data_IF_318336649346
#
_entry.id   IF_318336649346
#
_cell.length_a   1.000
_cell.length_b   1.000
_cell.length_c   1.000
_cell.angle_alpha   90.00
_cell.angle_beta   90.00
_cell.angle_gamma   90.00
#
_symmetry.space_group_name_H-M   'P 1'
#
loop_
_entity.id
_entity.type
_entity.pdbx_description
1 polymer ?
#
# COMPACT_ATOMS: atom_id res chain seq x y z
N UNK A 1 -4.36 -9.36 -20.97
CA UNK A 1 -5.27 -8.51 -20.09
C UNK A 1 -6.45 -7.91 -21.01
N UNK A 2 -7.46 -8.32 -20.94
CA UNK A 2 -8.16 -7.68 -21.77
C UNK A 2 -8.46 -6.16 -22.00
N UNK A 3 -8.42 -5.12 -22.89
CA UNK A 3 -8.95 -4.43 -23.23
C UNK A 3 -6.78 -3.37 -23.06
N UNK A 4 -5.87 -4.04 -23.00
CA UNK A 4 -4.74 -3.51 -22.92
C UNK A 4 -4.00 -2.36 -24.25
N UNK A 5 -4.21 -2.64 -25.50
CA UNK A 5 -3.96 -2.33 -26.26
C UNK A 5 -5.37 -1.41 -26.86
N UNK A 6 -6.22 -0.91 -26.16
CA UNK A 6 -7.30 -0.14 -26.89
C UNK A 6 -7.20 1.08 -25.88
N UNK A 7 -6.74 1.15 -24.63
CA UNK A 7 -6.00 2.17 -23.46
C UNK A 7 -4.72 2.79 -23.56
N UNK A 8 -3.49 1.43 -24.30
CA UNK A 8 -2.36 1.57 -24.52
C UNK A 8 -2.20 2.43 -26.16
N UNK A 9 -2.67 3.55 -26.39
CA UNK A 9 -3.19 4.37 -27.29
C UNK A 9 -2.28 5.67 -27.59
N UNK A 10 -1.50 5.87 -28.57
CA UNK A 10 -1.01 6.89 -28.71
C UNK A 10 -1.53 8.06 -29.03
N UNK A 11 -2.58 7.88 -30.57
CA UNK A 11 -3.06 8.85 -31.08
C UNK A 11 -3.99 9.06 -30.14
N UNK A 12 -4.96 8.38 -29.03
CA UNK A 12 -5.90 8.92 -28.02
C UNK A 12 -4.82 9.78 -27.08
N UNK A 13 -3.88 9.26 -27.14
CA UNK A 13 -3.28 9.93 -25.49
C UNK A 13 -3.16 11.43 -26.06
N UNK A 14 -2.46 11.80 -27.62
CA UNK A 14 -1.99 12.97 -28.43
C UNK A 14 -3.20 13.45 -28.62
N UNK A 15 -4.58 13.12 -28.67
CA UNK A 15 -6.01 13.33 -28.94
C UNK A 15 -6.05 14.50 -27.47
N UNK A 16 -6.12 13.38 -26.57
CA UNK A 16 -6.17 14.09 -25.42
C UNK A 16 -5.69 14.88 -24.78
N UNK A 17 -4.18 15.09 -24.55
CA UNK A 17 -3.08 15.87 -24.49
C UNK A 17 -3.91 17.31 -25.18
N UNK A 18 -3.94 17.55 -26.15
CA UNK A 18 -4.83 18.21 -27.16
C UNK A 18 -5.79 18.74 -26.51
N UNK A 19 -6.70 18.49 -26.13
CA UNK A 19 -7.86 18.88 -25.35
C UNK A 19 -7.21 19.45 -24.03
N UNK A 20 -6.64 19.38 -23.74
CA UNK A 20 -6.32 19.75 -22.08
C UNK A 20 -5.61 21.04 -22.65
N UNK A 21 -4.73 20.94 -23.69
CA UNK A 21 -4.05 22.66 -23.41
C UNK A 21 -5.08 23.46 -23.96
N UNK A 22 -6.10 23.23 -24.94
CA UNK A 22 -7.21 24.19 -25.42
C UNK A 22 -7.89 24.73 -23.98
N UNK A 23 -8.38 23.77 -23.11
CA UNK A 23 -9.10 23.91 -22.04
C UNK A 23 -8.18 24.96 -20.91
N UNK A 24 -7.26 24.14 -20.71
CA UNK A 24 -6.42 24.60 -19.65
C UNK A 24 -6.15 26.39 -19.53
N UNK A 25 -7.17 26.79 -18.44
CA UNK A 25 -7.09 28.52 -18.45
C UNK A 25 -6.16 28.84 -17.67
N UNK A 26 -6.07 28.36 -16.54
CA UNK A 26 -5.03 28.56 -15.53
C UNK A 26 -4.48 27.87 -15.03
N UNK A 27 -3.42 27.84 -13.87
CA UNK A 27 -2.35 26.93 -13.31
C UNK A 27 -3.33 25.95 -12.34
N UNK A 28 -3.57 24.62 -12.19
CA UNK A 28 -3.98 23.51 -11.90
C UNK A 28 -3.32 22.43 -11.31
N UNK A 29 -3.46 22.43 -9.67
CA UNK A 29 -2.96 21.66 -8.89
C UNK A 29 -4.01 20.47 -8.72
N UNK A 30 -3.16 19.04 -9.51
CA UNK A 30 -4.14 17.93 -9.62
C UNK A 30 -3.16 17.00 -8.61
N UNK A 31 -4.11 16.72 -7.51
CA UNK A 31 -3.19 15.42 -6.69
C UNK A 31 -4.09 13.91 -7.22
N UNK A 32 -2.91 13.22 -7.85
CA UNK A 32 -3.25 11.96 -7.33
C UNK A 32 -2.81 11.02 -6.23
N UNK A 33 -3.62 10.03 -5.31
CA UNK A 33 -3.25 9.45 -4.41
C UNK A 33 -3.10 7.79 -4.41
N UNK A 34 -2.75 7.57 -5.47
CA UNK A 34 -2.38 5.88 -5.77
C UNK A 34 -0.83 5.75 -6.57
N UNK A 35 -0.03 4.99 -5.65
CA UNK A 35 1.26 4.70 -6.26
C UNK A 35 1.14 3.95 -7.34
N UNK A 36 0.06 3.31 -7.83
CA UNK A 36 -0.51 3.00 -9.43
C UNK A 36 -0.36 4.06 -10.50
N UNK A 37 -1.04 5.06 -10.32
CA UNK A 37 -1.01 6.29 -11.04
C UNK A 37 -0.06 6.71 -11.26
N UNK A 38 0.90 7.80 -9.94
CA UNK A 38 2.44 7.61 -10.19
C UNK A 38 2.92 7.14 -10.98
N UNK A 39 3.50 6.20 -10.50
CA UNK A 39 4.05 4.98 -11.25
C UNK A 39 3.77 5.07 -12.96
N UNK A 40 2.47 4.63 -13.09
CA UNK A 40 1.99 5.38 -14.24
C UNK A 40 2.27 6.35 -15.00
N UNK A 41 2.19 7.54 -14.24
CA UNK A 41 2.20 8.41 -14.81
C UNK A 41 3.86 8.93 -15.50
N UNK A 42 4.58 8.63 -13.94
CA UNK A 42 6.11 8.61 -14.62
C UNK A 42 6.69 7.70 -15.53
N UNK A 43 6.52 6.64 -15.25
CA UNK A 43 6.93 5.84 -16.40
C UNK A 43 6.49 5.69 -17.89
N UNK A 44 5.39 6.85 -18.24
CA UNK A 44 5.17 6.94 -19.44
C UNK A 44 5.38 8.31 -19.79
N UNK A 45 5.99 9.16 -18.90
CA UNK A 45 6.63 10.69 -18.86
C UNK A 45 5.33 11.96 -18.77
N UNK A 46 4.39 11.13 -18.61
CA UNK A 46 3.04 11.99 -19.12
C UNK A 46 3.02 13.07 -18.30
N UNK A 47 3.99 13.47 -16.73
CA UNK A 47 3.55 14.68 -16.51
C UNK A 47 4.47 15.62 -17.51
N UNK A 48 5.31 15.70 -18.11
CA UNK A 48 6.56 16.27 -18.91
C UNK A 48 5.67 16.61 -20.28
N UNK A 49 4.94 15.32 -20.49
CA UNK A 49 3.89 15.83 -21.78
C UNK A 49 2.45 16.73 -21.36
N UNK A 50 2.44 16.93 -19.85
CA UNK A 50 0.95 18.02 -19.87
C UNK A 50 1.65 19.17 -19.99
N UNK A 51 0.54 20.01 -20.29
CA UNK A 51 0.56 21.78 -20.14
C UNK A 51 1.53 22.15 -18.87
N UNK A 52 2.36 23.31 -19.37
CA UNK A 52 2.92 23.60 -17.80
C UNK A 52 1.70 23.84 -16.64
N UNK A 53 0.83 24.40 -16.60
CA UNK A 53 -0.03 24.89 -16.34
C UNK A 53 -0.61 23.85 -15.57
N UNK A 54 -0.37 22.38 -15.89
CA UNK A 54 -1.16 21.61 -15.09
C UNK A 54 0.35 21.13 -14.14
N UNK A 55 -0.24 20.97 -12.80
CA UNK A 55 1.16 20.28 -12.18
C UNK A 55 0.51 19.31 -11.04
N UNK A 56 0.81 18.25 -11.23
CA UNK A 56 0.99 17.05 -10.31
C UNK A 56 0.93 17.13 -9.38
N UNK A 57 0.51 16.45 -8.25
CA UNK A 57 1.21 16.74 -6.42
C UNK A 57 0.61 14.93 -6.61
N UNK A 58 1.80 14.45 -5.57
CA UNK A 58 1.79 12.70 -5.02
C UNK A 58 1.09 13.17 -3.83
N UNK A 59 -0.10 12.72 -3.71
CA UNK A 59 -0.63 12.39 -1.88
C UNK A 59 -0.24 11.14 -1.40
N UNK A 60 -0.74 11.16 -0.34
CA UNK A 60 -0.42 9.76 0.52
C UNK A 60 -0.95 8.29 0.19
N UNK A 61 -0.54 7.97 -1.34
CA UNK A 61 -1.07 7.04 -1.72
C UNK A 61 -0.32 5.73 -2.03
N UNK A 62 -0.28 5.67 -0.75
CA UNK A 62 1.26 4.37 -0.79
C UNK A 62 1.22 3.64 0.81
N UNK A 63 0.47 2.98 1.01
CA UNK A 63 0.08 2.36 2.67
C UNK A 63 1.20 1.78 3.15
N UNK A 64 2.20 1.31 2.61
CA UNK A 64 3.58 1.25 3.52
C UNK A 64 4.25 2.18 3.85
N UNK A 65 4.55 3.78 2.52
CA UNK A 65 5.08 4.53 3.65
C UNK A 65 4.05 5.42 4.45
N UNK A 66 2.41 5.49 4.77
CA UNK A 66 2.20 6.16 5.99
C UNK A 66 1.66 5.26 7.07
N UNK A 67 2.55 3.79 6.97
CA UNK A 67 2.62 3.00 7.82
C UNK A 67 2.93 3.44 8.90
N UNK A 68 2.39 3.19 10.71
CA UNK A 68 3.30 3.96 11.95
C UNK A 68 3.95 2.95 12.23
N UNK A 69 5.12 4.02 12.01
CA UNK A 69 6.45 3.32 13.22
C UNK A 69 6.41 2.79 14.06
N UNK A 70 5.18 2.59 15.01
CA UNK A 70 4.84 1.77 16.37
C UNK A 70 4.47 0.90 15.81
N UNK A 71 3.65 0.56 15.00
CA UNK A 71 3.20 -0.86 14.28
C UNK A 71 4.37 -1.88 14.03
N UNK A 72 5.02 -1.30 12.98
CA UNK A 72 6.70 -1.44 12.64
C UNK A 72 7.34 -2.33 14.07
N UNK A 73 7.29 -1.46 14.75
CA UNK A 73 8.38 -1.79 16.05
C UNK A 73 7.50 -2.81 16.81
N UNK A 74 6.06 -2.79 16.97
CA UNK A 74 5.12 -4.16 17.25
C UNK A 74 5.68 -5.44 16.54
N UNK A 75 5.55 -5.71 15.12
CA UNK A 75 6.00 -6.40 14.45
C UNK A 75 7.31 -6.91 14.68
N UNK A 76 8.29 -5.98 15.16
CA UNK A 76 9.73 -6.93 15.42
C UNK A 76 9.94 -7.39 16.80
N UNK A 77 8.87 -6.84 17.36
CA UNK A 77 9.24 -7.14 19.23
C UNK A 77 8.20 -8.57 19.03
N UNK A 78 7.28 -8.79 18.16
CA UNK A 78 6.66 -10.19 17.64
C UNK A 78 7.81 -11.57 17.12
N UNK A 79 8.43 -10.66 16.45
CA UNK A 79 9.67 -11.44 15.74
C UNK A 79 10.75 -11.75 16.84
N UNK A 80 11.04 -10.97 18.17
CA UNK A 80 11.85 -11.32 18.67
C UNK A 80 11.28 -12.38 19.99
N UNK A 81 10.00 -12.13 20.08
CA UNK A 81 9.19 -12.96 20.79
C UNK A 81 8.86 -14.66 20.57
N UNK A 82 9.94 -14.73 19.43
CA UNK A 82 9.73 -16.18 18.59
C UNK A 82 8.42 -16.37 17.83
N UNK A 83 7.28 -15.22 17.33
CA UNK A 83 6.14 -15.27 16.45
C UNK A 83 6.73 -15.37 15.02
N UNK A 84 5.81 -16.17 14.43
CA UNK A 84 5.93 -16.07 12.78
C UNK A 84 5.17 -15.22 12.47
N UNK A 85 6.46 -14.04 12.61
CA UNK A 85 5.61 -13.12 11.26
C UNK A 85 5.65 -13.15 10.15
N UNK A 86 4.19 -12.66 9.09
CA UNK A 86 3.92 -12.74 8.04
C UNK A 86 4.05 -10.97 7.42
N UNK A 87 4.18 -11.07 6.44
CA UNK A 87 4.17 -9.59 5.55
C UNK A 87 4.13 -9.53 4.22
N UNK A 88 3.77 -8.39 3.60
CA UNK A 88 4.40 -8.41 2.06
C UNK A 88 5.73 -7.60 2.06
N UNK A 89 6.09 -8.13 0.89
CA UNK A 89 7.37 -7.97 0.51
C UNK A 89 8.09 -6.49 0.64
N UNK A 90 7.26 -5.56 0.09
CA UNK A 90 7.55 -4.17 -0.01
C UNK A 90 7.42 -4.20 1.58
N UNK A 91 7.12 -4.11 2.58
CA UNK A 91 7.33 -3.94 3.64
C UNK A 91 8.33 -4.44 4.66
N UNK A 92 9.26 -5.16 4.16
CA UNK A 92 10.28 -6.04 4.65
C UNK A 92 11.34 -4.98 5.10
N UNK A 93 11.77 -3.63 4.79
CA UNK A 93 12.59 -2.52 4.48
C UNK A 93 12.62 -1.39 5.11
N UNK A 94 10.95 -1.12 5.74
CA UNK A 94 10.51 -0.19 6.07
C UNK A 94 11.53 -0.04 7.63
N UNK A 95 12.18 1.51 7.91
CA UNK A 95 12.62 1.16 8.68
C UNK A 95 11.71 1.34 10.19
N UNK A 96 11.55 0.61 11.20
CA UNK A 96 11.02 0.76 12.27
C UNK A 96 12.18 2.21 13.37
N UNK A 97 12.18 2.18 14.46
CA UNK A 97 12.74 3.19 15.59
C UNK A 97 14.12 2.61 15.51
N UNK A 98 14.61 1.68 15.69
CA UNK A 98 15.91 1.10 15.56
C UNK A 98 16.01 0.32 14.27
N UNK A 99 15.36 -0.51 14.03
CA UNK A 99 15.40 -1.81 12.70
C UNK A 99 14.50 -2.17 12.17
N UNK A 100 14.56 -2.44 10.88
CA UNK A 100 13.82 -3.18 10.05
C UNK A 100 13.42 -4.78 10.43
N UNK A 101 11.85 -5.20 9.69
CA UNK A 101 12.05 -6.03 9.48
C UNK A 101 12.51 -6.88 9.59
N UNK A 102 13.12 -6.94 8.11
CA UNK A 102 14.35 -7.85 7.17
C UNK A 102 15.77 -7.65 8.17
N UNK A 103 15.81 -6.88 9.02
CA UNK A 103 16.79 -6.91 9.97
C UNK A 103 16.77 -7.92 11.70
N UNK A 104 15.50 -7.55 11.67
CA UNK A 104 14.33 -8.50 12.91
C UNK A 104 14.81 -10.19 12.14
N UNK A 105 14.74 -10.42 10.85
CA UNK A 105 14.99 -11.98 10.33
C UNK A 105 16.32 -12.09 10.22
N UNK A 106 17.63 -11.44 10.07
CA UNK A 106 18.37 -11.23 10.44
C UNK A 106 19.00 -11.81 11.61
N UNK A 107 18.71 -11.14 12.86
CA UNK A 107 19.01 -11.24 13.73
C UNK A 107 17.79 -12.55 14.62
N UNK A 108 17.37 -13.58 13.75
CA UNK A 108 16.54 -15.28 14.10
C UNK A 108 15.57 -14.81 14.23
N UNK A 109 14.69 -13.90 13.60
CA UNK A 109 13.31 -13.59 13.59
C UNK A 109 12.83 -14.51 13.01
N UNK A 110 11.33 -15.19 13.16
CA UNK A 110 11.15 -16.02 11.83
C UNK A 110 9.92 -15.43 11.19
N UNK A 111 10.58 -14.55 10.35
CA UNK A 111 10.14 -13.77 9.20
C UNK A 111 9.51 -14.75 7.77
N UNK A 112 7.99 -14.17 7.41
CA UNK A 112 7.74 -14.99 6.00
C UNK A 112 6.80 -13.73 5.09
N UNK A 113 7.93 -13.70 4.13
CA UNK A 113 7.13 -12.87 2.86
C UNK A 113 6.23 -13.53 2.47
N UNK A 114 4.99 -12.96 1.82
CA UNK A 114 3.76 -13.75 1.22
C UNK A 114 2.80 -12.78 0.44
N UNK A 115 2.18 -13.01 -0.48
CA UNK A 115 1.85 -12.29 -1.95
C UNK A 115 0.37 -12.45 -1.29
N UNK A 116 0.17 -13.35 -0.35
CA UNK A 116 -1.78 -13.49 0.14
C UNK A 116 -1.43 -13.76 1.50
N UNK A 117 -2.31 -13.14 2.35
CA UNK A 117 -2.54 -12.91 3.81
C UNK A 117 -3.46 -14.91 3.98
N UNK A 118 -3.72 -15.26 3.15
CA UNK A 118 -4.39 -16.57 3.11
C UNK A 118 -3.05 -17.65 3.26
N UNK A 119 -2.23 -17.64 2.61
CA UNK A 119 -1.25 -18.08 3.17
C UNK A 119 -0.57 -18.32 4.22
N UNK A 120 -1.02 -16.92 5.14
CA UNK A 120 -0.60 -16.79 6.41
C UNK A 120 -0.99 -17.56 7.41
N UNK A 121 -2.59 -18.27 6.91
CA UNK A 121 -3.42 -18.76 7.57
C UNK A 121 -2.94 -20.26 7.11
N UNK A 122 -2.92 -20.67 6.04
CA UNK A 122 -1.93 -21.99 5.74
C UNK A 122 -0.44 -22.37 6.68
N UNK A 123 0.65 -21.15 6.88
CA UNK A 123 1.37 -21.24 7.66
C UNK A 123 0.70 -21.49 9.48
N UNK A 124 -0.01 -21.05 9.50
CA UNK A 124 -0.80 -21.48 11.14
C UNK A 124 -1.28 -23.16 11.10
N UNK A 125 -1.58 -23.37 10.36
CA UNK A 125 -2.60 -24.42 9.90
C UNK A 125 -1.15 -25.50 9.97
N UNK A 126 -0.03 -25.54 9.55
CA UNK A 126 0.97 -26.06 9.39
C UNK A 126 1.87 -26.05 10.58
N UNK A 127 1.63 -24.99 11.79
CA UNK A 127 2.21 -25.01 12.92
C UNK A 127 1.74 -24.22 14.00
N UNK A 128 1.05 -25.91 14.76
CA UNK A 128 -0.19 -24.86 15.51
C UNK A 128 0.27 -25.25 16.91
N UNK A 129 1.61 -25.11 17.14
CA UNK A 129 2.68 -24.89 18.29
C UNK A 129 3.44 -23.60 18.57
N UNK A 130 3.55 -22.75 17.33
CA UNK A 130 3.45 -21.31 17.24
C UNK A 130 2.13 -20.21 16.84
N UNK A 131 2.44 -18.96 17.58
CA UNK A 131 1.60 -17.78 17.11
C UNK A 131 2.45 -17.41 15.56
N UNK A 132 1.08 -17.27 14.68
CA UNK A 132 1.25 -16.78 13.32
C UNK A 132 0.60 -15.46 13.23
N UNK A 133 1.08 -14.84 12.89
CA UNK A 133 0.76 -12.86 13.05
C UNK A 133 0.57 -13.01 11.80
N UNK A 134 -0.13 -12.11 10.97
CA UNK A 134 0.18 -11.36 9.85
C UNK A 134 -0.13 -9.68 9.70
N UNK A 135 1.05 -9.76 9.77
CA UNK A 135 0.97 -7.70 9.55
C UNK A 135 0.34 -7.27 8.23
N UNK A 136 -0.65 -6.81 8.47
CA UNK A 136 -1.74 -6.25 7.79
C UNK A 136 -1.83 -5.19 7.16
N UNK A 137 -1.18 -4.79 6.35
CA UNK A 137 -0.71 -2.98 6.18
C UNK A 137 -1.61 -2.97 4.74
N UNK A 138 -1.91 -1.69 4.39
CA UNK A 138 -2.79 -1.39 3.23
C UNK A 138 -3.86 -0.51 3.62
N UNK A 139 -4.54 -0.16 2.06
CA UNK A 139 -6.23 0.89 1.92
C UNK A 139 -7.01 -0.12 1.98
N UNK A 140 -8.24 0.32 1.63
CA UNK A 140 -9.84 -0.59 1.43
C UNK A 140 -9.43 -1.42 0.38
N UNK A 141 -8.32 -1.70 -0.81
CA UNK A 141 -8.10 -2.17 -1.84
C UNK A 141 -7.37 -3.75 -1.18
N UNK A 142 -7.18 -3.65 -0.05
CA UNK A 142 -6.36 -4.94 0.72
C UNK A 142 -7.12 -5.07 1.82
N UNK A 143 -8.04 -4.66 2.31
CA UNK A 143 -8.84 -4.89 3.32
C UNK A 143 -9.62 -5.77 3.49
N UNK A 144 -10.49 -6.37 2.28
CA UNK A 144 -10.72 -7.47 2.07
C UNK A 144 -10.30 -8.43 2.04
N UNK A 145 -8.90 -9.17 1.75
CA UNK A 145 -8.29 -9.96 1.69
C UNK A 145 -7.72 -10.15 2.76
N UNK A 146 -7.57 -9.44 3.64
CA UNK A 146 -7.16 -10.01 4.97
C UNK A 146 -8.06 -10.07 5.91
N UNK A 147 -9.32 -9.75 5.78
CA UNK A 147 -11.06 -9.88 6.65
C UNK A 147 -10.74 -11.59 6.28
N UNK A 148 -10.61 -11.79 4.72
CA UNK A 148 -10.97 -13.27 4.66
C UNK A 148 -9.89 -14.01 4.95
N UNK A 149 -8.56 -13.72 5.62
CA UNK A 149 -7.52 -14.64 6.43
C UNK A 149 -8.25 -15.15 7.76
N UNK A 150 -9.21 -13.59 8.31
CA UNK A 150 -9.30 -14.33 9.25
C UNK A 150 -10.13 -14.84 9.79
N UNK A 151 -11.95 -14.58 8.72
CA UNK A 151 -13.05 -15.48 8.23
C UNK A 151 -12.03 -16.77 8.09
N UNK A 152 -11.22 -17.47 7.57
CA UNK A 152 -11.03 -18.60 6.94
C UNK A 152 -10.41 -19.07 7.95
N UNK A 153 -9.64 -18.67 8.98
CA UNK A 153 -8.41 -19.16 10.28
C UNK A 153 -9.83 -19.77 11.09
N UNK A 154 -10.83 -19.09 11.61
CA UNK A 154 -11.96 -19.39 12.36
C UNK A 154 -12.44 -20.26 12.14
N UNK A 155 -13.08 -20.51 10.06
CA UNK A 155 -13.77 -21.36 9.82
C UNK A 155 -12.85 -22.78 9.97
N UNK A 156 -11.70 -22.88 9.82
CA UNK A 156 -10.13 -23.76 10.17
C UNK A 156 -10.36 -24.15 11.41
N UNK A 157 -10.84 -23.66 12.64
CA UNK A 157 -10.50 -23.19 14.14
C UNK A 157 -9.25 -23.25 14.06
N UNK A 158 -8.71 -22.21 14.00
CA UNK A 158 -6.98 -21.91 14.50
C UNK A 158 -6.49 -20.78 15.27
N UNK A 159 -6.66 -21.45 16.62
CA UNK A 159 -6.83 -20.88 17.61
C UNK A 159 -5.22 -19.52 17.28
N UNK A 160 -4.35 -19.90 16.78
CA UNK A 160 -2.74 -19.54 16.94
C UNK A 160 -2.38 -18.25 15.61
N UNK A 161 -3.87 -18.19 14.88
CA UNK A 161 -3.64 -17.32 13.63
C UNK A 161 -4.52 -15.76 14.20
N UNK A 162 -3.59 -14.50 13.64
CA UNK A 162 -4.04 -13.57 14.35
C UNK A 162 -3.50 -12.17 13.41
N UNK A 163 -3.98 -11.17 13.33
CA UNK A 163 -3.50 -10.16 12.56
C UNK A 163 -2.82 -8.54 12.98
N UNK A 164 -1.69 -8.10 12.86
CA UNK A 164 -1.08 -7.07 13.23
C UNK A 164 -2.18 -6.01 12.56
N UNK A 165 -2.82 -5.07 13.05
CA UNK A 165 -3.48 -4.54 11.70
C UNK A 165 -3.12 -2.59 11.53
N UNK A 166 -2.52 -2.51 10.35
CA UNK A 166 -2.30 -1.28 9.80
C UNK A 166 -3.23 -0.22 8.79
N UNK A 167 -4.32 -0.70 8.65
CA UNK A 167 -5.27 -0.29 8.12
C UNK A 167 -5.88 0.92 7.77
N UNK A 168 -5.66 1.63 6.26
CA UNK A 168 -5.79 3.80 6.13
C UNK A 168 -6.81 3.50 5.33
N UNK A 169 -7.45 4.46 5.82
CA UNK A 169 -8.45 4.86 4.86
C UNK A 169 -7.85 6.11 3.83
N UNK A 170 -8.42 5.79 2.72
CA UNK A 170 -7.72 7.16 1.65
C UNK A 170 -9.04 8.67 2.10
N UNK A 171 -10.07 8.46 1.82
CA UNK A 171 -11.47 9.40 2.53
C UNK A 171 -11.07 10.51 3.23
N UNK A 172 -10.47 9.71 4.61
CA UNK A 172 -10.29 10.66 5.84
C UNK A 172 -9.42 11.30 5.59
N UNK A 173 -7.74 10.69 4.91
CA UNK A 173 -6.45 11.42 5.06
C UNK A 173 -6.92 12.34 3.71
N UNK A 174 -7.94 12.36 2.45
CA UNK A 174 -8.21 13.63 1.62
C UNK A 174 -8.71 14.78 2.75
N UNK A 175 -10.11 14.53 3.04
CA UNK A 175 -10.24 15.72 3.84
C UNK A 175 -9.86 15.71 4.61
N UNK A 176 -8.87 15.74 5.03
CA UNK A 176 -7.84 16.25 6.36
C UNK A 176 -6.69 16.96 5.58
N UNK A 177 -6.51 17.02 4.35
CA UNK A 177 -5.42 17.57 3.27
C UNK A 177 -6.18 18.68 2.91
N UNK A 178 -7.71 18.41 2.24
CA UNK A 178 -8.42 19.40 1.98
C UNK A 178 -9.05 20.23 2.53
N UNK A 179 -9.08 20.09 3.68
CA UNK A 179 -9.28 21.19 4.85
C UNK A 179 -8.30 21.82 5.51
N UNK A 180 -7.08 22.10 5.15
CA UNK A 180 -6.06 22.38 5.62
C UNK A 180 -5.84 24.03 5.28
N UNK A 181 -5.42 24.76 5.80
CA UNK A 181 -5.42 26.02 5.27
C UNK A 181 -4.41 26.61 4.26
N UNK A 182 -3.49 26.40 4.43
CA UNK A 182 -2.00 25.73 3.20
C UNK A 182 -2.52 24.94 2.02
N UNK A 183 -3.82 24.26 1.98
CA UNK A 183 -4.29 23.04 0.89
C UNK A 183 -4.04 24.37 -0.36
N UNK A 184 -3.15 24.06 -1.49
CA UNK A 184 -3.53 24.57 -3.05
C UNK A 184 -3.59 23.45 -3.69
N UNK A 185 -4.60 22.27 -3.74
CA UNK A 185 -5.47 21.56 -4.60
C UNK A 185 -6.84 22.06 -4.86
N UNK A 186 -6.37 22.49 -6.58
CA UNK A 186 -8.21 22.54 -6.94
C UNK A 186 -8.70 21.54 -7.58
#
# INVERSE_FOLDING_TARGET
MKYLSEYRNFEATKSVLNKIEKEVSQTWNIMEVCGGQTHGLVKNGIIDLLPKKVRMIHGPGCPVCVTPVSLIDQAIKLLEEGVIVCSFGDMIRVPGSQKSLLQAKADGGDLRILYSPLEAVKIAADNPRKEVVFFAVGFETTAPANALSVIQAKKLNLPNYSILVSHVLVPPAMEAILDDEFCNID
#
